data_IF_115236723411
#
_entry.id   IF_115236723411
#
_cell.length_a   1.000
_cell.length_b   1.000
_cell.length_c   1.000
_cell.angle_alpha   90.00
_cell.angle_beta   90.00
_cell.angle_gamma   90.00
#
_symmetry.space_group_name_H-M   'P 1'
#
loop_
_entity.id
_entity.type
_entity.pdbx_description
1 polymer ?
#
# COMPACT_ATOMS: atom_id res chain seq x y z
N UNK A 1 12.81 60.47 23.87
CA UNK A 1 13.64 59.66 24.51
C UNK A 1 13.70 58.72 25.32
N UNK A 2 13.52 57.04 24.69
CA UNK A 2 13.06 56.60 25.53
C UNK A 2 13.74 55.04 24.94
N UNK A 3 14.72 54.87 24.91
CA UNK A 3 15.29 53.28 23.86
C UNK A 3 16.65 52.63 24.02
N UNK A 4 16.91 53.03 25.26
CA UNK A 4 18.20 52.09 26.00
C UNK A 4 17.85 51.07 26.97
N UNK A 5 16.69 51.14 27.48
CA UNK A 5 16.23 50.26 28.57
C UNK A 5 15.22 49.04 27.95
N UNK A 6 14.44 49.15 26.97
CA UNK A 6 14.02 48.00 25.55
C UNK A 6 14.54 47.07 25.40
N UNK A 7 16.33 47.34 24.67
CA UNK A 7 16.99 46.53 24.30
C UNK A 7 17.56 45.21 25.18
N UNK A 8 17.62 46.16 26.73
CA UNK A 8 18.00 45.18 27.92
C UNK A 8 16.90 44.31 28.44
N UNK A 9 15.33 44.25 28.64
CA UNK A 9 14.68 43.82 28.76
C UNK A 9 14.59 42.61 27.36
N UNK A 10 14.39 42.99 26.32
CA UNK A 10 14.03 41.93 25.38
C UNK A 10 15.62 40.85 24.97
N UNK A 11 16.89 41.39 25.30
CA UNK A 11 17.92 40.27 25.71
C UNK A 11 17.80 39.52 26.78
N UNK A 12 17.22 39.76 27.58
CA UNK A 12 17.03 39.58 28.82
C UNK A 12 15.80 38.45 28.70
N UNK A 13 14.45 38.44 28.27
CA UNK A 13 13.50 37.70 27.64
C UNK A 13 14.17 36.51 26.60
N UNK A 14 14.83 37.18 25.99
CA UNK A 14 15.68 36.06 25.01
C UNK A 14 16.70 35.11 25.41
N UNK A 15 17.18 35.24 26.07
CA UNK A 15 18.15 34.31 27.39
C UNK A 15 17.79 33.28 27.85
N UNK A 16 16.48 34.01 28.62
CA UNK A 16 15.56 33.26 29.07
C UNK A 16 14.83 31.99 28.60
N UNK A 17 14.34 32.37 27.04
CA UNK A 17 13.73 31.79 26.14
C UNK A 17 14.79 31.05 25.58
N UNK A 18 15.80 30.56 25.26
CA UNK A 18 17.22 30.36 24.45
C UNK A 18 17.15 29.59 26.19
N UNK A 19 17.46 29.85 26.98
CA UNK A 19 17.46 28.64 28.20
C UNK A 19 16.31 27.88 28.71
N UNK A 20 15.10 28.41 27.99
CA UNK A 20 14.09 27.57 28.24
C UNK A 20 13.98 26.25 27.40
N UNK A 21 14.56 26.93 25.97
CA UNK A 21 14.33 25.85 25.17
C UNK A 21 16.07 24.45 24.99
N UNK A 22 16.82 25.14 25.83
CA UNK A 22 18.02 24.50 26.33
C UNK A 22 17.68 23.34 27.43
N UNK A 23 16.49 23.65 28.31
CA UNK A 23 15.73 23.24 29.14
C UNK A 23 15.25 21.96 28.62
N UNK A 24 14.22 22.43 27.88
CA UNK A 24 13.32 21.42 26.94
C UNK A 24 14.31 20.24 26.00
N UNK A 25 15.61 20.64 25.91
CA UNK A 25 16.52 19.99 24.71
C UNK A 25 16.86 18.55 25.92
N UNK A 26 15.29 17.79 26.05
CA UNK A 26 15.51 16.47 26.37
C UNK A 26 17.10 15.40 26.28
N UNK A 27 17.77 15.36 27.12
CA UNK A 27 18.80 14.16 26.34
C UNK A 27 18.30 13.08 25.55
N UNK A 28 18.90 13.04 24.48
CA UNK A 28 18.00 11.66 23.69
C UNK A 28 18.57 10.80 24.48
N UNK A 29 16.95 9.81 25.13
CA UNK A 29 17.39 8.51 25.88
C UNK A 29 18.34 7.92 25.43
N UNK A 30 19.55 7.37 25.66
CA UNK A 30 20.04 6.47 25.11
C UNK A 30 19.43 5.18 25.04
N UNK A 31 18.57 5.31 23.61
CA UNK A 31 17.91 4.05 23.27
C UNK A 31 19.26 2.86 23.71
N UNK A 32 18.85 1.64 24.41
CA UNK A 32 19.61 0.94 25.00
C UNK A 32 20.06 -0.22 23.15
N UNK A 33 21.39 -0.71 24.08
CA UNK A 33 21.56 -1.68 22.44
C UNK A 33 20.88 -2.38 21.91
N UNK A 34 20.00 -3.25 23.23
CA UNK A 34 18.97 -4.16 22.89
C UNK A 34 18.13 -3.60 22.70
N UNK A 35 17.84 -2.70 22.77
CA UNK A 35 16.29 -2.15 22.30
C UNK A 35 16.54 -1.95 20.25
N UNK A 36 17.81 -1.02 19.97
CA UNK A 36 18.34 -1.05 18.78
C UNK A 36 18.14 -3.01 17.87
N UNK A 37 19.20 -3.61 18.61
CA UNK A 37 18.76 -4.96 18.34
C UNK A 37 17.41 -5.37 17.98
N UNK A 38 16.69 -5.84 19.00
CA UNK A 38 15.16 -6.43 18.89
C UNK A 38 14.76 -5.44 17.58
N UNK A 39 14.83 -3.90 17.55
CA UNK A 39 13.80 -3.22 16.55
C UNK A 39 14.88 -3.49 15.18
N UNK A 40 16.18 -4.02 14.86
CA UNK A 40 16.45 -4.02 13.48
C UNK A 40 15.80 -5.74 13.43
N UNK A 41 15.81 -6.57 14.56
CA UNK A 41 15.05 -7.96 13.81
C UNK A 41 13.56 -7.78 13.66
N UNK A 42 12.77 -6.70 14.05
CA UNK A 42 11.38 -6.78 13.91
C UNK A 42 11.64 -6.33 12.53
N UNK A 43 12.58 -4.99 12.34
CA UNK A 43 12.06 -4.77 10.45
C UNK A 43 12.66 -5.66 9.87
N UNK A 44 13.73 -6.57 9.91
CA UNK A 44 13.89 -7.77 8.74
C UNK A 44 12.71 -8.86 8.53
N UNK A 45 12.04 -8.91 10.01
CA UNK A 45 11.08 -10.36 10.00
C UNK A 45 10.34 -9.39 8.93
N UNK A 46 10.18 -8.26 9.23
CA UNK A 46 8.75 -7.47 8.50
C UNK A 46 8.89 -7.45 6.68
N UNK A 47 10.33 -6.74 6.78
CA UNK A 47 11.37 -6.87 5.21
C UNK A 47 10.94 -8.28 4.49
N UNK A 48 10.99 -9.26 5.15
CA UNK A 48 11.00 -10.82 5.14
C UNK A 48 9.68 -11.04 4.53
N UNK A 49 8.89 -10.95 5.56
CA UNK A 49 7.33 -11.20 5.92
C UNK A 49 6.62 -9.97 3.99
N UNK A 50 6.83 -8.98 3.79
CA UNK A 50 6.34 -8.13 3.15
C UNK A 50 7.40 -8.70 1.62
N UNK A 51 8.29 -8.88 1.15
CA UNK A 51 9.20 -9.10 -0.02
C UNK A 51 8.37 -9.84 -0.98
N UNK A 52 7.31 -11.09 -0.63
CA UNK A 52 7.40 -11.82 -1.85
C UNK A 52 5.55 -10.96 -2.60
N UNK A 53 4.78 -10.38 -1.64
CA UNK A 53 3.97 -9.68 -1.66
C UNK A 53 4.48 -8.20 -2.65
N UNK A 54 5.59 -7.72 -2.30
CA UNK A 54 5.85 -6.75 -2.84
C UNK A 54 6.54 -7.21 -4.49
N UNK A 55 7.21 -8.19 -4.79
CA UNK A 55 7.98 -8.85 -5.58
C UNK A 55 6.28 -9.15 -6.51
N UNK A 56 5.57 -9.73 -6.40
CA UNK A 56 4.33 -9.80 -6.85
C UNK A 56 3.49 -8.60 -7.47
N UNK A 57 3.33 -7.52 -6.75
CA UNK A 57 2.66 -6.62 -7.42
C UNK A 57 3.62 -5.60 -7.97
N UNK A 58 4.85 -4.83 -7.34
CA UNK A 58 5.58 -4.21 -7.62
C UNK A 58 6.08 -4.73 -9.16
N UNK A 59 6.58 -6.45 -9.65
CA UNK A 59 6.95 -6.50 -10.58
C UNK A 59 5.98 -6.78 -12.01
N UNK A 60 4.85 -7.02 -11.14
CA UNK A 60 3.62 -6.94 -12.09
C UNK A 60 3.14 -5.75 -12.88
N UNK A 61 3.07 -4.55 -11.44
CA UNK A 61 3.21 -3.17 -12.35
C UNK A 61 4.04 -3.09 -13.22
N UNK A 62 5.27 -2.91 -12.80
CA UNK A 62 6.49 -2.59 -13.74
C UNK A 62 6.42 -3.40 -15.28
N UNK A 63 6.04 -4.54 -15.34
CA UNK A 63 5.98 -5.10 -16.44
C UNK A 63 4.89 -4.47 -17.23
N UNK A 64 3.42 -4.04 -16.44
CA UNK A 64 2.58 -3.35 -16.96
C UNK A 64 2.90 -2.17 -17.88
N UNK A 65 3.02 -1.40 -16.66
CA UNK A 65 3.16 0.55 -17.02
C UNK A 65 4.28 0.33 -17.94
N UNK A 66 5.80 -0.05 -17.51
CA UNK A 66 6.74 0.19 -18.03
C UNK A 66 6.96 -0.91 -19.54
N UNK A 67 6.73 -1.93 -19.11
CA UNK A 67 7.44 -2.73 -20.51
C UNK A 67 5.99 -2.93 -21.91
N UNK A 68 4.66 -2.23 -21.37
CA UNK A 68 3.66 -3.00 -22.49
C UNK A 68 3.32 -4.14 -22.30
N UNK A 69 3.22 -5.15 -21.59
CA UNK A 69 2.78 -6.54 -21.69
C UNK A 69 1.40 -6.37 -20.98
N UNK A 70 0.90 -7.35 -22.05
CA UNK A 70 -0.46 -7.45 -21.49
C UNK A 70 -1.01 -7.83 -19.91
N UNK A 71 -2.08 -7.60 -19.74
CA UNK A 71 -2.09 -7.33 -18.28
C UNK A 71 -1.99 -9.09 -17.62
N UNK A 72 -2.32 -10.29 -18.27
CA UNK A 72 -2.17 -11.59 -18.20
C UNK A 72 -0.82 -12.26 -18.04
N UNK A 73 0.17 -11.37 -18.74
CA UNK A 73 1.64 -11.47 -18.94
C UNK A 73 2.08 -10.97 -17.62
N UNK A 74 1.78 -9.64 -17.60
CA UNK A 74 2.26 -9.16 -16.39
C UNK A 74 1.90 -9.58 -14.90
N UNK A 75 0.66 -10.11 -14.70
CA UNK A 75 0.70 -11.01 -13.32
C UNK A 75 1.33 -12.47 -13.89
N UNK A 76 1.36 -12.95 -14.50
CA UNK A 76 2.22 -13.65 -15.00
C UNK A 76 3.98 -13.76 -14.27
N UNK A 77 4.20 -12.76 -15.14
CA UNK A 77 5.85 -12.59 -14.61
C UNK A 77 5.96 -12.01 -12.74
N UNK A 78 5.49 -11.40 -12.19
CA UNK A 78 4.94 -11.14 -11.04
C UNK A 78 4.87 -12.11 -10.56
N UNK A 79 3.70 -13.28 -10.70
CA UNK A 79 3.47 -14.64 -10.06
C UNK A 79 5.26 -15.17 -10.11
N UNK A 80 5.67 -15.12 -10.86
CA UNK A 80 7.29 -16.32 -11.17
C UNK A 80 7.85 -15.30 -10.42
N UNK A 81 8.10 -14.31 -10.24
CA UNK A 81 9.12 -13.47 -9.59
C UNK A 81 9.01 -13.79 -7.93
N UNK A 82 7.63 -13.73 -7.61
CA UNK A 82 7.00 -13.89 -6.40
C UNK A 82 7.51 -15.46 -5.50
N UNK A 83 7.44 -16.63 -6.87
CA UNK A 83 7.53 -18.34 -6.90
C UNK A 83 9.39 -18.70 -6.17
N UNK A 84 10.09 -17.14 -7.29
CA UNK A 84 11.20 -17.72 -7.18
C UNK A 84 11.56 -17.44 -5.12
N UNK A 85 11.47 -15.89 -5.30
CA UNK A 85 11.21 -15.41 -3.89
C UNK A 85 10.86 -16.53 -2.67
N UNK A 86 10.02 -17.14 -2.38
CA UNK A 86 9.41 -17.68 -1.62
C UNK A 86 9.66 -19.46 -2.14
N UNK A 87 10.00 -19.49 -3.20
CA UNK A 87 11.50 -20.81 -3.39
C UNK A 87 12.77 -20.76 -2.84
N UNK A 88 13.50 -19.41 -3.10
CA UNK A 88 14.65 -18.88 -2.18
C UNK A 88 14.79 -19.38 -0.37
N UNK A 89 13.32 -19.06 0.17
CA UNK A 89 13.04 -19.18 1.39
C UNK A 89 12.55 -20.50 1.74
N UNK A 90 11.56 -21.56 1.01
CA UNK A 90 11.90 -22.84 1.36
C UNK A 90 12.89 -23.24 1.41
N UNK A 91 13.72 -23.15 0.01
CA UNK A 91 15.45 -23.88 0.07
C UNK A 91 16.24 -23.30 1.34
N UNK A 92 15.89 -21.81 1.94
CA UNK A 92 17.02 -22.38 2.37
C UNK A 92 16.14 -22.53 3.91
N UNK A 93 15.31 -22.57 4.27
CA UNK A 93 15.00 -23.35 5.42
C UNK A 93 14.85 -25.03 5.27
N UNK A 94 14.54 -25.64 4.46
CA UNK A 94 14.86 -26.85 4.06
C UNK A 94 16.64 -27.01 4.07
N UNK A 95 17.06 -25.87 3.35
CA UNK A 95 18.60 -26.82 4.19
C UNK A 95 19.25 -26.59 5.22
N UNK A 96 18.80 -25.52 6.04
CA UNK A 96 18.58 -25.81 7.68
C UNK A 96 18.08 -26.49 8.22
N UNK A 97 17.19 -27.41 8.05
CA UNK A 97 16.85 -28.54 8.55
C UNK A 97 17.67 -29.87 8.07
N UNK A 98 17.78 -29.95 6.59
CA UNK A 98 18.27 -31.17 6.18
C UNK A 98 19.43 -31.53 5.99
N UNK A 99 20.18 -29.96 5.72
CA UNK A 99 21.36 -30.63 4.82
C UNK A 99 21.51 -30.39 3.53
N UNK A 100 20.24 -30.63 2.50
CA UNK A 100 20.27 -30.75 1.37
C UNK A 100 19.56 -29.39 0.90
N UNK A 101 19.38 -29.36 -0.63
CA UNK A 101 18.10 -28.39 -1.02
C UNK A 101 18.12 -29.34 -2.60
N UNK A 102 16.43 -28.65 -3.16
CA UNK A 102 15.51 -29.11 -3.88
C UNK A 102 14.78 -28.69 -4.23
N UNK A 103 15.60 -27.24 -4.86
CA UNK A 103 14.79 -26.12 -5.57
C UNK A 103 13.30 -26.21 -6.10
N UNK A 104 13.94 -26.99 -7.31
CA UNK A 104 12.98 -27.35 -8.43
C UNK A 104 11.73 -28.36 -7.58
N UNK A 105 12.00 -28.92 -6.85
CA UNK A 105 10.86 -29.73 -5.83
C UNK A 105 10.18 -28.76 -5.01
N UNK A 106 10.68 -27.70 -4.32
CA UNK A 106 9.80 -26.30 -3.72
C UNK A 106 9.40 -25.55 -4.48
N UNK A 107 9.83 -25.08 -5.34
CA UNK A 107 9.19 -24.49 -6.77
C UNK A 107 7.83 -24.76 -7.02
N UNK A 108 7.68 -26.14 -7.81
CA UNK A 108 7.07 -27.12 -8.25
C UNK A 108 5.80 -27.59 -7.54
N UNK A 109 6.18 -27.58 -6.36
CA UNK A 109 5.12 -28.68 -5.34
C UNK A 109 4.87 -27.86 -3.97
N UNK A 110 5.51 -26.22 -3.69
CA UNK A 110 5.11 -25.43 -3.05
C UNK A 110 5.00 -24.02 -3.15
N UNK A 111 5.74 -23.38 -3.88
CA UNK A 111 5.98 -21.69 -4.40
C UNK A 111 4.83 -21.64 -5.04
N UNK A 112 4.90 -21.88 -6.60
CA UNK A 112 3.89 -21.63 -7.78
C UNK A 112 2.55 -22.37 -7.22
N UNK A 113 2.01 -23.13 -6.79
CA UNK A 113 0.85 -23.42 -6.24
C UNK A 113 0.43 -22.29 -5.67
N UNK A 114 1.09 -22.58 -4.29
CA UNK A 114 0.65 -21.44 -3.38
C UNK A 114 0.60 -19.87 -3.69
N UNK A 115 1.65 -19.13 -4.90
CA UNK A 115 1.57 -17.71 -5.16
C UNK A 115 0.01 -17.64 -6.34
N UNK A 116 -0.07 -19.42 -7.20
CA UNK A 116 -1.19 -18.78 -8.08
C UNK A 116 -2.35 -18.99 -7.40
N UNK A 117 -2.77 -19.97 -6.44
CA UNK A 117 -3.42 -19.86 -5.60
C UNK A 117 -4.13 -18.57 -4.78
N UNK A 118 -3.05 -17.76 -4.66
CA UNK A 118 -3.08 -16.66 -4.10
C UNK A 118 -3.73 -15.30 -4.87
N UNK A 119 -3.37 -15.45 -5.86
CA UNK A 119 -3.67 -14.61 -7.56
C UNK A 119 -5.03 -14.92 -7.57
N UNK A 120 -5.07 -16.07 -7.66
CA UNK A 120 -6.90 -17.10 -8.06
C UNK A 120 -7.46 -16.05 -7.05
N UNK A 121 -7.45 -16.15 -5.93
CA UNK A 121 -8.39 -15.64 -4.03
C UNK A 121 -8.08 -14.20 -4.81
N UNK A 122 -7.28 -13.34 -5.09
CA UNK A 122 -7.04 -12.20 -5.18
C UNK A 122 -7.53 -11.62 -6.12
N UNK A 123 -8.25 -12.42 -7.19
CA UNK A 123 -9.01 -12.01 -8.48
C UNK A 123 -10.12 -11.90 -8.21
N UNK A 124 -10.56 -12.58 -7.47
CA UNK A 124 -12.14 -13.45 -7.27
C UNK A 124 -12.76 -12.66 -5.96
N UNK A 125 -12.14 -12.63 -5.32
CA UNK A 125 -13.01 -12.69 -4.11
C UNK A 125 -12.45 -11.21 -3.38
N UNK A 126 -13.57 -10.45 -2.21
CA UNK A 126 -13.28 -9.44 -2.13
C UNK A 126 -14.19 -9.76 -0.59
N UNK A 127 -14.13 -9.31 0.72
CA UNK A 127 -15.25 -9.34 1.81
C UNK A 127 -15.78 -8.53 1.79
N UNK A 128 -17.03 -8.83 2.10
CA UNK A 128 -17.99 -7.82 2.71
C UNK A 128 -17.82 -7.01 3.94
N UNK A 129 -16.60 -7.41 4.95
CA UNK A 129 -16.48 -5.85 5.71
C UNK A 129 -15.27 -5.25 5.38
N UNK A 130 -15.17 -5.59 4.15
CA UNK A 130 -14.08 -4.28 3.14
C UNK A 130 -14.57 -3.99 2.29
N UNK A 131 -16.06 -3.79 2.21
CA UNK A 131 -16.75 -2.92 0.83
C UNK A 131 -17.40 -2.21 1.60
N UNK A 132 -17.42 -1.28 1.45
CA UNK A 132 -18.74 0.15 1.55
C UNK A 132 -20.22 -0.48 1.62
N UNK A 133 -20.66 -0.98 0.34
CA UNK A 133 -21.95 -2.23 0.36
C UNK A 133 -22.13 -3.05 -0.54
N UNK A 134 -22.70 -3.51 -0.56
CA UNK A 134 -23.39 -5.63 -1.63
C UNK A 134 -22.80 -4.46 -2.77
N UNK A 135 -23.01 -3.94 -3.68
CA UNK A 135 -23.06 -3.04 -4.74
C UNK A 135 -21.53 -3.02 -5.17
N UNK A 136 -20.70 -2.08 -4.04
CA UNK A 136 -19.06 -1.83 -4.83
C UNK A 136 -18.56 -3.56 -4.51
N UNK A 137 -19.62 -4.17 -3.47
CA UNK A 137 -18.57 -5.67 -3.91
C UNK A 137 -18.60 -6.20 -5.48
N UNK A 138 -20.16 -5.97 -5.74
CA UNK A 138 -20.59 -6.70 -6.77
C UNK A 138 -18.86 -6.24 -7.92
N UNK A 139 -18.78 -4.53 -8.03
CA UNK A 139 -17.92 -4.03 -8.95
C UNK A 139 -16.43 -4.65 -9.31
N UNK A 140 -16.19 -5.66 -7.82
CA UNK A 140 -14.69 -5.74 -7.67
C UNK A 140 -14.06 -6.39 -8.99
N UNK A 141 -14.48 -7.51 -9.65
CA UNK A 141 -14.73 -8.28 -10.78
C UNK A 141 -14.58 -7.20 -11.99
N UNK A 142 -15.24 -6.28 -11.98
CA UNK A 142 -14.75 -4.81 -13.54
C UNK A 142 -13.29 -3.88 -13.04
N UNK A 143 -12.95 -4.37 -11.73
CA UNK A 143 -11.21 -3.86 -11.41
C UNK A 143 -10.08 -4.43 -12.15
N UNK A 144 -9.46 -3.39 -12.41
CA UNK A 144 -7.89 -3.94 -13.08
C UNK A 144 -7.22 -5.17 -12.36
N UNK A 145 -6.90 -6.28 -12.95
CA UNK A 145 -6.66 -7.71 -12.35
C UNK A 145 -5.49 -6.97 -11.18
N UNK A 146 -4.24 -6.24 -11.39
CA UNK A 146 -3.13 -5.51 -10.71
C UNK A 146 -3.82 -4.47 -9.16
N UNK A 147 -5.04 -4.21 -9.72
CA UNK A 147 -5.84 -3.18 -8.47
C UNK A 147 -6.08 -4.20 -7.66
N UNK A 148 -6.49 -4.91 -8.21
CA UNK A 148 -6.96 -6.06 -7.26
C UNK A 148 -6.27 -7.04 -5.98
N UNK A 149 -5.35 -7.54 -7.03
CA UNK A 149 -4.08 -8.13 -6.46
C UNK A 149 -3.31 -6.96 -5.01
N UNK A 150 -3.43 -5.85 -5.62
CA UNK A 150 -2.95 -5.13 -4.43
C UNK A 150 -4.02 -4.66 -3.23
N UNK A 151 -5.30 -4.16 -3.96
CA UNK A 151 -6.09 -3.89 -2.82
C UNK A 151 -6.30 -5.30 -1.74
N UNK A 152 -6.08 -6.62 -2.01
CA UNK A 152 -6.08 -8.19 -1.39
C UNK A 152 -5.04 -8.51 -0.71
N UNK A 153 -3.68 -7.96 -1.53
CA UNK A 153 -2.47 -7.74 -0.05
C UNK A 153 -2.70 -6.68 1.02
N UNK A 154 -3.46 -5.35 0.27
CA UNK A 154 -3.25 -4.57 1.56
C UNK A 154 -4.35 -5.12 2.40
N UNK A 155 -5.63 -5.79 2.41
CA UNK A 155 -6.63 -6.20 3.04
C UNK A 155 -6.08 -7.41 3.81
N UNK A 156 -4.94 -8.46 3.85
CA UNK A 156 -4.02 -8.67 4.30
C UNK A 156 -3.28 -8.42 5.73
N UNK A 157 -2.97 -7.01 5.27
CA UNK A 157 -1.90 -5.91 6.41
C UNK A 157 -3.02 -5.40 7.25
N UNK A 158 -4.02 -5.04 6.87
CA UNK A 158 -4.97 -3.87 7.14
C UNK A 158 -7.10 -4.41 6.85
N UNK A 159 -7.13 -5.27 8.06
CA UNK A 159 -8.07 -5.79 8.12
C UNK A 159 -9.56 -5.26 7.99
N UNK A 160 -9.52 -3.93 8.54
CA UNK A 160 -10.46 -2.69 8.79
C UNK A 160 -10.15 -1.84 7.65
N UNK A 161 -9.52 -1.85 6.77
CA UNK A 161 -9.66 -0.99 5.26
C UNK A 161 -11.04 -0.98 4.62
N UNK A 162 -11.82 -0.11 4.12
CA UNK A 162 -12.91 0.05 3.41
C UNK A 162 -12.53 0.33 2.31
N UNK A 163 -13.23 -0.61 1.14
CA UNK A 163 -13.40 0.40 -0.08
C UNK A 163 -14.52 0.70 -0.49
N UNK A 164 -14.51 1.89 -0.39
CA UNK A 164 -15.68 2.40 -0.61
C UNK A 164 -16.28 3.47 -2.26
N UNK A 165 -15.49 3.07 -2.75
CA UNK A 165 -15.78 2.95 -4.34
C UNK A 165 -14.65 1.95 -5.49
N UNK A 166 -15.36 2.16 -6.76
CA UNK A 166 -14.42 1.17 -7.61
C UNK A 166 -14.79 1.57 -8.80
N UNK A 167 -15.80 0.74 -9.41
CA UNK A 167 -16.40 1.02 -10.72
C UNK A 167 -17.87 2.28 -10.83
N UNK A 168 -17.80 2.99 -11.57
CA UNK A 168 -18.84 3.82 -11.87
C UNK A 168 -19.27 3.86 -13.40
N UNK A 169 -20.47 4.06 -13.23
CA UNK A 169 -20.99 4.37 -14.84
C UNK A 169 -21.62 5.83 -14.25
N UNK A 170 -22.02 6.40 -15.64
CA UNK A 170 -22.74 7.92 -15.91
C UNK A 170 -23.90 8.35 -15.07
N UNK A 171 -24.41 7.45 -14.95
CA UNK A 171 -25.65 7.56 -14.24
C UNK A 171 -25.52 7.51 -12.87
N UNK A 172 -24.19 7.02 -12.11
CA UNK A 172 -24.06 6.85 -10.71
C UNK A 172 -23.44 8.56 -10.23
N UNK A 173 -23.33 9.16 -11.35
CA UNK A 173 -22.94 10.51 -11.13
C UNK A 173 -23.99 11.43 -10.94
N UNK A 174 -25.25 11.46 -11.61
CA UNK A 174 -26.08 11.77 -11.55
C UNK A 174 -26.91 11.26 -10.03
N UNK A 175 -26.80 10.11 -9.92
CA UNK A 175 -27.04 9.81 -8.21
C UNK A 175 -26.77 10.31 -7.01
N UNK A 176 -25.78 10.84 -7.68
CA UNK A 176 -24.71 11.50 -6.28
C UNK A 176 -25.35 12.94 -6.53
N UNK A 177 -26.01 13.79 -7.28
CA UNK A 177 -26.22 15.06 -7.59
C UNK A 177 -24.64 15.52 -8.22
N UNK A 178 -23.52 14.94 -8.90
CA UNK A 178 -22.14 15.30 -9.09
C UNK A 178 -22.15 15.45 -11.01
N UNK A 179 -21.50 16.60 -11.62
CA UNK A 179 -21.43 16.39 -12.75
C UNK A 179 -20.62 15.36 -13.10
N UNK A 180 -21.14 14.55 -14.58
CA UNK A 180 -20.26 13.98 -15.46
C UNK A 180 -19.02 14.45 -15.51
N UNK A 181 -17.54 13.51 -15.25
CA UNK A 181 -16.12 13.41 -15.95
C UNK A 181 -16.25 12.74 -16.79
N UNK A 182 -15.80 12.46 -17.85
CA UNK A 182 -15.86 11.65 -19.14
C UNK A 182 -14.13 10.91 -18.73
N UNK A 183 -13.42 11.65 -17.78
CA UNK A 183 -12.01 11.06 -17.90
C UNK A 183 -11.68 10.44 -16.89
N UNK A 184 -12.71 10.15 -15.57
CA UNK A 184 -12.59 9.19 -14.97
C UNK A 184 -12.05 8.07 -15.25
N UNK A 185 -11.11 7.43 -14.08
CA UNK A 185 -10.41 5.72 -14.04
C UNK A 185 -11.36 4.70 -13.45
N UNK A 186 -12.81 5.41 -12.50
CA UNK A 186 -13.58 4.83 -12.23
C UNK A 186 -14.85 4.12 -13.35
N UNK A 187 -14.67 4.52 -14.50
CA UNK A 187 -15.14 4.52 -15.63
C UNK A 187 -14.67 2.81 -16.66
N UNK A 188 -14.97 2.04 -16.61
CA UNK A 188 -14.21 0.59 -17.62
C UNK A 188 -13.91 1.43 -18.69
N UNK A 189 -13.12 1.50 -19.07
CA UNK A 189 -11.41 1.55 -19.95
C UNK A 189 -11.81 1.01 -21.41
N UNK A 190 -10.63 1.09 -22.30
CA UNK A 190 -11.16 0.12 -23.68
C UNK A 190 -10.88 -1.20 -23.39
N UNK A 191 -9.82 -1.58 -22.57
CA UNK A 191 -9.11 -2.77 -22.14
C UNK A 191 -10.25 -3.77 -20.98
N UNK A 192 -11.79 -2.89 -20.67
CA UNK A 192 -12.56 -4.06 -20.19
C UNK A 192 -12.61 -3.55 -18.43
N UNK A 193 -11.72 -3.14 -17.96
CA UNK A 193 -11.46 -2.73 -16.31
C UNK A 193 -11.59 -1.64 -15.95
N UNK A 194 -12.12 -1.60 -14.91
CA UNK A 194 -12.14 0.66 -14.16
C UNK A 194 -10.40 0.15 -13.78
N UNK A 195 -9.93 1.51 -13.83
CA UNK A 195 -8.45 1.94 -13.15
C UNK A 195 -8.59 2.30 -12.01
N UNK A 196 -9.52 2.61 -11.33
CA UNK A 196 -9.17 3.36 -10.09
C UNK A 196 -10.09 3.04 -8.92
N UNK A 197 -9.92 2.95 -7.26
CA UNK A 197 -10.66 2.30 -6.27
C UNK A 197 -10.43 3.38 -5.26
N UNK A 198 -11.71 3.98 -4.60
CA UNK A 198 -11.59 4.97 -3.12
C UNK A 198 -11.56 4.00 -2.04
N UNK A 199 -10.83 4.12 -1.02
CA UNK A 199 -10.39 3.75 -0.11
C UNK A 199 -10.61 5.03 1.63
N UNK A 200 -11.29 4.46 2.08
CA UNK A 200 -11.75 5.58 3.27
C UNK A 200 -10.77 5.43 4.10
N UNK A 201 -10.51 6.74 4.42
CA UNK A 201 -9.55 7.87 5.34
C UNK A 201 -10.29 8.29 6.66
N UNK A 202 -11.56 8.34 6.29
CA UNK A 202 -12.56 9.00 7.73
C UNK A 202 -11.86 7.84 8.60
N UNK A 203 -11.97 8.38 9.87
CA UNK A 203 -12.31 7.71 11.49
C UNK A 203 -10.88 6.52 11.61
N UNK A 204 -9.59 7.12 10.36
CA UNK A 204 -8.50 6.24 10.38
C UNK A 204 -7.01 7.21 10.69
N UNK A 205 -6.63 6.87 11.84
CA UNK A 205 -5.03 7.15 12.06
C UNK A 205 -4.03 8.10 10.76
N UNK A 206 -3.83 9.04 11.03
CA UNK A 206 -2.72 9.61 9.68
C UNK A 206 -1.87 8.82 9.62
N UNK A 207 -1.17 8.24 10.38
CA UNK A 207 0.02 7.18 10.26
C UNK A 207 -0.38 6.36 9.39
N UNK A 208 -1.61 5.29 9.83
CA UNK A 208 -2.17 4.36 8.81
C UNK A 208 -2.33 5.08 7.29
N UNK A 209 -3.02 6.05 7.18
CA UNK A 209 -3.50 6.50 6.01
C UNK A 209 -2.07 6.63 5.19
N UNK A 210 -0.67 7.72 5.21
CA UNK A 210 -0.15 7.48 4.93
C UNK A 210 0.92 6.40 4.65
N UNK A 211 0.71 5.28 5.34
CA UNK A 211 1.12 3.86 5.30
C UNK A 211 0.36 3.26 3.91
N UNK A 212 -0.78 3.42 3.87
CA UNK A 212 -1.81 2.87 2.83
C UNK A 212 -0.87 3.47 1.49
N UNK A 213 -1.16 4.79 1.77
CA UNK A 213 -0.37 5.80 0.61
C UNK A 213 0.83 4.87 0.04
N UNK A 214 1.74 5.76 0.70
CA UNK A 214 3.12 4.47 0.51
C UNK A 214 3.16 3.29 -0.26
N UNK A 215 2.50 2.50 0.71
CA UNK A 215 2.17 1.02 0.35
C UNK A 215 1.55 1.19 -1.16
N UNK A 216 0.82 1.90 -2.21
CA UNK A 216 0.50 2.17 -3.49
C UNK A 216 1.71 2.53 -4.20
N UNK A 217 2.34 3.96 -3.62
CA UNK A 217 3.02 4.43 -4.25
C UNK A 217 4.31 3.35 -4.47
N UNK A 218 4.64 2.97 -3.64
CA UNK A 218 5.71 2.00 -3.14
C UNK A 218 5.53 0.86 -4.54
N UNK A 219 3.97 0.48 -4.98
CA UNK A 219 3.90 -0.75 -5.92
C UNK A 219 3.83 0.03 -7.26
N UNK A 220 3.59 1.17 -7.50
CA UNK A 220 3.61 1.93 -8.75
C UNK A 220 2.44 2.77 -9.18
N UNK A 221 1.19 3.03 -8.03
CA UNK A 221 0.40 3.05 -8.45
C UNK A 221 0.25 4.67 -7.86
N UNK A 222 -0.60 5.27 -8.78
CA UNK A 222 -0.84 6.88 -8.37
C UNK A 222 -2.12 6.77 -7.41
N UNK A 223 -1.60 8.02 -5.95
CA UNK A 223 -2.66 8.07 -5.21
C UNK A 223 -3.29 9.45 -4.94
N UNK A 224 -4.07 10.32 -4.79
CA UNK A 224 -5.03 11.26 -4.40
C UNK A 224 -5.66 11.02 -3.19
N UNK A 225 -5.44 12.31 -2.52
CA UNK A 225 -6.35 12.16 -1.22
C UNK A 225 -7.64 13.10 -1.32
N UNK A 226 -8.35 12.85 -1.25
CA UNK A 226 -9.76 13.67 -1.39
C UNK A 226 -10.23 14.67 -0.07
N UNK A 227 -10.18 15.47 0.55
CA UNK A 227 -10.51 15.75 2.08
C UNK A 227 -11.61 17.69 1.45
N UNK A 228 -12.93 16.55 2.27
CA UNK A 228 -13.93 17.13 1.79
C UNK A 228 -15.89 16.34 2.59
N UNK A 229 -16.36 16.28 1.46
CA UNK A 229 -17.61 15.67 1.77
C UNK A 229 -17.59 13.94 1.89
N UNK A 230 -16.46 13.44 1.26
CA UNK A 230 -15.72 12.35 1.80
C UNK A 230 -15.00 11.90 1.76
N UNK A 231 -13.93 11.88 2.70
CA UNK A 231 -12.55 11.54 3.50
C UNK A 231 -12.53 10.47 2.48
N UNK A 232 -11.19 10.12 1.65
CA UNK A 232 -11.20 9.07 1.53
C UNK A 232 -9.57 9.47 0.24
N UNK A 233 -8.82 7.79 0.18
CA UNK A 233 -7.94 7.64 -0.46
C UNK A 233 -8.04 7.23 -2.05
N UNK A 234 -7.84 8.58 -3.27
CA UNK A 234 -8.28 7.72 -4.55
C UNK A 234 -6.69 6.74 -4.77
N UNK A 235 -6.86 5.90 -5.44
CA UNK A 235 -6.25 5.00 -5.84
C UNK A 235 -6.09 4.86 -7.39
N UNK A 236 -5.33 4.79 -8.59
CA UNK A 236 -5.55 4.78 -9.52
C UNK A 236 -4.10 4.38 -10.16
N UNK A 237 -4.47 3.02 -11.50
CA UNK A 237 -3.51 2.57 -12.60
C UNK A 237 -3.48 3.32 -13.46
N UNK A 238 -2.74 4.05 -14.08
CA UNK A 238 -2.67 4.74 -15.14
C UNK A 238 -2.94 3.59 -16.59
N UNK A 239 -3.85 4.08 -17.78
CA UNK A 239 -4.24 3.41 -18.55
C UNK A 239 -3.21 3.67 -19.67
N UNK A 240 -3.06 2.50 -20.62
CA UNK A 240 -2.10 2.25 -21.40
C UNK A 240 -2.90 3.09 -22.75
#
# INVERSE_FOLDING_TARGET
>A
MAIPRLKWTALREWERFVGALDSVRREPRRVGPWVVQVAGLAAKTVVVALLPFFALVRMAVFLYQREGWPTALALAGGTACTAVVLTAYGAWIWHRLTGRVRPALIARRVALPFVVAYCAYALVYLSATNAKSEQVRAYYRSLHPLLRVALSTLVLADRDVVITDLARRPEDYATMGLPRHDGTLHYVQRDGYAHAADLRTAGRGMVRNRLVQLYFWSMGFNTLRHVGTADHLHVELPVR
#
